data_IF_174711748879
#
_entry.id   IF_174711748879
#
_cell.length_a   1.000
_cell.length_b   1.000
_cell.length_c   1.000
_cell.angle_alpha   90.00
_cell.angle_beta   90.00
_cell.angle_gamma   90.00
#
_symmetry.space_group_name_H-M   'P 1'
#
loop_
_entity.id
_entity.type
_entity.pdbx_description
1 polymer ?
#
# COMPACT_ATOMS: atom_id res chain seq x y z
N UNK A 1 4.01 17.61 -17.07
CA UNK A 1 4.11 16.14 -17.12
C UNK A 1 2.99 14.88 -15.79
N UNK A 2 2.73 15.23 -14.52
CA UNK A 2 1.99 14.17 -13.95
C UNK A 2 0.64 14.77 -14.21
N UNK A 3 0.42 16.07 -14.20
CA UNK A 3 -0.68 16.32 -14.36
C UNK A 3 -1.71 16.11 -15.49
N UNK A 4 -0.60 15.98 -16.47
CA UNK A 4 -1.37 15.53 -17.85
C UNK A 4 -1.68 14.05 -17.64
N UNK A 5 -1.02 13.12 -16.89
CA UNK A 5 -1.68 11.78 -17.09
C UNK A 5 -2.60 11.89 -15.77
N UNK A 6 -3.10 12.41 -14.96
CA UNK A 6 -4.48 12.99 -13.63
C UNK A 6 -5.28 13.46 -14.89
N UNK A 7 -5.16 14.31 -15.99
CA UNK A 7 -6.18 14.98 -16.67
C UNK A 7 -6.69 13.82 -17.68
N UNK A 8 -5.93 12.83 -17.99
CA UNK A 8 -6.57 11.58 -18.68
C UNK A 8 -7.62 10.53 -17.53
N UNK A 9 -7.27 10.84 -16.50
CA UNK A 9 -8.14 9.71 -15.65
C UNK A 9 -6.90 8.72 -14.66
N UNK A 10 -5.38 9.21 -15.00
CA UNK A 10 -4.67 7.80 -14.23
C UNK A 10 -4.56 8.20 -12.90
N UNK A 11 -4.43 7.31 -12.32
CA UNK A 11 -4.24 7.12 -10.46
C UNK A 11 -2.94 7.24 -10.66
N UNK A 12 -2.30 8.68 -9.51
CA UNK A 12 -1.09 8.71 -9.38
C UNK A 12 -0.53 7.91 -8.00
N UNK A 13 0.60 6.82 -7.90
CA UNK A 13 1.15 6.56 -6.66
C UNK A 13 2.52 6.92 -6.29
N UNK A 14 2.75 7.37 -5.33
CA UNK A 14 4.35 7.53 -4.46
C UNK A 14 4.35 6.21 -4.46
N UNK A 15 5.79 5.93 -4.82
CA UNK A 15 6.41 4.73 -4.25
C UNK A 15 7.65 5.01 -3.47
N UNK A 16 7.87 4.41 -2.48
CA UNK A 16 8.98 3.82 -1.68
C UNK A 16 8.90 5.12 -0.40
N UNK A 17 7.81 4.85 -0.28
CA UNK A 17 7.67 6.20 0.47
C UNK A 17 8.18 6.06 2.47
N UNK A 18 9.09 6.83 2.88
CA UNK A 18 9.58 6.56 4.12
C UNK A 18 11.42 6.55 3.79
N UNK A 19 11.50 6.08 2.68
CA UNK A 19 12.81 5.77 2.40
C UNK A 19 13.86 7.33 2.07
N UNK A 20 14.80 7.76 2.83
CA UNK A 20 15.60 9.14 2.43
C UNK A 20 14.68 10.46 2.66
N UNK A 21 14.70 11.22 1.64
CA UNK A 21 14.16 12.73 1.62
C UNK A 21 12.72 12.39 1.05
N UNK A 22 11.76 11.70 2.12
CA UNK A 22 10.74 11.38 1.91
C UNK A 22 9.55 12.74 2.00
N UNK A 23 9.92 14.15 1.16
CA UNK A 23 8.97 15.26 1.29
C UNK A 23 7.83 14.88 1.04
N UNK A 24 7.18 15.23 2.41
CA UNK A 24 5.46 15.20 2.43
C UNK A 24 5.31 16.68 2.00
N UNK A 25 6.02 17.49 1.36
CA UNK A 25 5.39 18.38 0.62
C UNK A 25 5.04 17.73 -1.12
N UNK A 26 5.43 16.58 -1.47
CA UNK A 26 5.61 16.00 -2.48
C UNK A 26 4.20 15.52 -2.44
N UNK A 27 3.82 14.71 -1.22
CA UNK A 27 2.53 13.92 -1.17
C UNK A 27 0.97 15.00 -1.39
N UNK A 28 1.27 16.33 -1.36
CA UNK A 28 0.45 17.53 -1.14
C UNK A 28 0.63 18.17 -2.47
N UNK A 29 1.58 18.30 -2.75
CA UNK A 29 1.92 18.86 -4.43
C UNK A 29 1.33 18.29 -5.76
N UNK A 30 1.71 16.83 -5.40
CA UNK A 30 1.77 15.73 -6.51
C UNK A 30 -0.03 15.54 -6.42
N UNK A 31 -0.81 15.86 -5.79
CA UNK A 31 -2.23 15.74 -5.35
C UNK A 31 -2.20 13.86 -5.47
N UNK A 32 -1.56 13.35 -4.93
CA UNK A 32 -1.22 11.69 -5.14
C UNK A 32 -2.58 11.05 -4.51
N UNK A 33 -2.62 9.73 -5.22
CA UNK A 33 -4.18 8.85 -5.12
C UNK A 33 -3.58 7.77 -4.06
N UNK A 34 -2.42 7.23 -4.19
CA UNK A 34 -2.05 5.99 -3.29
C UNK A 34 -0.70 6.53 -2.96
N UNK A 35 -0.37 6.10 -1.58
CA UNK A 35 1.08 6.23 -0.88
C UNK A 35 1.24 4.21 -0.95
N UNK A 36 2.28 4.05 -1.22
CA UNK A 36 2.85 2.94 -1.20
C UNK A 36 4.15 3.14 0.16
N UNK A 37 3.97 1.93 0.95
CA UNK A 37 4.40 2.02 2.48
C UNK A 37 6.12 1.42 2.08
N UNK A 38 7.41 1.34 1.95
CA UNK A 38 8.26 0.84 1.48
C UNK A 38 8.51 -0.85 2.68
N UNK A 39 9.36 -1.69 1.89
CA UNK A 39 9.46 -2.80 2.91
C UNK A 39 10.08 -2.52 4.16
N UNK A 40 10.91 -1.69 3.96
CA UNK A 40 11.85 -1.25 5.18
C UNK A 40 10.86 -1.41 6.22
N UNK A 41 9.79 -0.08 6.55
CA UNK A 41 8.78 -0.45 7.21
C UNK A 41 8.13 -1.77 7.83
N UNK A 42 7.85 -2.56 6.61
CA UNK A 42 6.90 -3.39 6.49
C UNK A 42 7.71 -4.81 7.55
N UNK A 43 8.91 -4.75 7.10
CA UNK A 43 10.19 -5.66 7.69
C UNK A 43 10.08 -5.81 9.65
N UNK A 44 10.01 -4.13 9.93
CA UNK A 44 10.09 -3.57 11.80
C UNK A 44 8.68 -4.54 12.07
N UNK A 45 7.75 -4.35 11.62
CA UNK A 45 5.81 -4.64 11.78
C UNK A 45 6.10 -5.29 13.24
N UNK A 46 6.64 -6.74 13.05
CA UNK A 46 6.51 -8.12 14.04
C UNK A 46 7.89 -7.57 14.76
N UNK A 47 8.88 -6.50 14.82
CA UNK A 47 9.88 -6.63 15.42
C UNK A 47 9.86 -6.23 17.23
N UNK A 48 10.17 -6.74 18.22
CA UNK A 48 9.69 -5.80 19.37
C UNK A 48 10.62 -4.55 19.77
N UNK A 49 10.96 -3.60 18.70
CA UNK A 49 11.62 -3.17 18.93
C UNK A 49 10.44 -1.32 18.22
N UNK A 50 10.31 -0.55 18.63
CA UNK A 50 9.62 0.73 18.80
C UNK A 50 9.60 1.75 16.94
N UNK A 51 10.51 0.92 16.43
CA UNK A 51 10.33 0.56 14.73
C UNK A 51 9.27 1.15 13.81
N UNK A 52 8.08 0.28 14.31
CA UNK A 52 6.46 -0.08 14.30
C UNK A 52 5.98 1.28 14.48
N UNK A 53 6.17 1.83 14.88
CA UNK A 53 5.66 3.61 15.22
C UNK A 53 5.81 4.37 14.16
N UNK A 54 6.85 4.40 12.89
CA UNK A 54 7.16 5.24 11.87
C UNK A 54 6.01 4.52 10.85
N UNK A 55 5.69 3.07 11.01
CA UNK A 55 4.57 2.63 9.78
C UNK A 55 3.52 3.44 10.31
N UNK A 56 2.94 3.37 11.65
CA UNK A 56 1.70 3.67 12.25
C UNK A 56 1.61 5.37 11.82
N UNK A 57 2.59 6.01 11.64
CA UNK A 57 2.58 7.60 11.41
C UNK A 57 2.39 8.18 9.97
N UNK A 58 2.97 6.80 9.14
CA UNK A 58 2.67 6.69 7.68
C UNK A 58 1.32 6.55 7.22
N UNK A 59 0.91 5.76 7.56
CA UNK A 59 -0.79 5.17 8.03
C UNK A 59 -1.42 6.48 8.56
N UNK A 60 -1.69 6.89 9.70
CA UNK A 60 -2.41 7.81 9.88
C UNK A 60 -2.21 8.94 9.04
N UNK A 61 -1.22 9.40 8.64
CA UNK A 61 -0.96 10.07 7.56
C UNK A 61 -1.80 10.31 6.19
N UNK A 62 -1.34 9.30 6.14
CA UNK A 62 -2.21 8.84 4.20
C UNK A 62 -3.66 8.86 4.51
N UNK A 63 -4.21 8.40 5.36
CA UNK A 63 -5.59 7.97 6.20
C UNK A 63 -6.14 10.05 6.21
N UNK A 64 -5.22 10.52 6.81
CA UNK A 64 -5.81 12.14 7.22
C UNK A 64 -5.57 12.95 5.88
N UNK A 65 -4.77 12.81 4.39
CA UNK A 65 -5.25 13.19 3.30
C UNK A 65 -5.70 11.94 2.47
N UNK A 66 -6.65 11.06 3.11
CA UNK A 66 -7.55 10.07 2.49
C UNK A 66 -6.51 9.28 1.19
N UNK A 67 -5.69 9.09 1.52
CA UNK A 67 -4.89 8.46 0.37
C UNK A 67 -5.72 7.12 0.45
N UNK A 68 -5.29 6.18 -0.39
CA UNK A 68 -5.07 4.76 -0.66
C UNK A 68 -3.63 4.02 -0.39
N UNK A 69 -3.43 3.15 0.59
CA UNK A 69 -2.19 2.75 1.10
C UNK A 69 -2.19 1.06 0.30
N UNK A 70 -0.90 1.15 0.06
CA UNK A 70 -0.59 0.01 -0.22
C UNK A 70 1.53 -0.68 0.47
N UNK A 71 1.60 -1.48 1.13
CA UNK A 71 2.51 -2.50 2.07
C UNK A 71 3.14 -2.66 1.08
N UNK A 72 4.53 -2.91 0.72
CA UNK A 72 4.86 -3.12 -0.02
C UNK A 72 5.97 -4.29 0.77
N UNK A 73 7.01 -5.27 0.11
CA UNK A 73 7.59 -6.26 0.93
C UNK A 73 6.89 -7.35 1.88
N UNK A 74 5.36 -7.35 2.04
CA UNK A 74 4.96 -8.44 2.52
C UNK A 74 5.26 -9.97 2.76
N UNK A 75 5.79 -10.50 3.42
CA UNK A 75 6.18 -11.93 3.30
C UNK A 75 5.29 -13.00 4.39
N UNK A 76 4.51 -12.36 5.02
CA UNK A 76 3.90 -12.99 6.38
C UNK A 76 2.62 -12.80 6.55
N UNK A 77 1.84 -13.90 6.90
CA UNK A 77 0.21 -13.78 7.55
C UNK A 77 0.53 -12.79 8.91
N UNK A 78 0.99 -12.38 9.70
CA UNK A 78 1.60 -11.83 10.76
C UNK A 78 1.43 -10.00 10.14
N UNK A 79 2.31 -10.13 9.10
CA UNK A 79 2.52 -8.72 8.51
C UNK A 79 0.80 -8.30 8.00
N UNK A 80 0.05 -9.18 7.33
CA UNK A 80 -0.91 -8.63 6.85
C UNK A 80 -1.98 -8.16 7.88
N UNK A 81 -2.33 -9.25 8.97
CA UNK A 81 -2.80 -8.87 9.81
C UNK A 81 -2.65 -7.66 10.57
N UNK A 82 -1.35 -7.35 10.92
CA UNK A 82 -0.96 -5.94 11.48
C UNK A 82 -1.22 -4.96 10.60
N UNK A 83 -1.09 -4.86 9.33
CA UNK A 83 -1.38 -3.82 8.62
C UNK A 83 -2.82 -3.65 8.31
N UNK A 84 -3.59 -4.67 8.21
CA UNK A 84 -5.27 -4.48 7.91
C UNK A 84 -5.84 -4.18 8.69
N UNK A 85 -5.73 -4.29 10.38
CA UNK A 85 -5.99 -4.25 11.75
C UNK A 85 -6.22 -2.54 11.67
N UNK A 86 -4.93 -1.98 10.88
CA UNK A 86 -4.56 -0.30 11.24
C UNK A 86 -5.11 0.72 9.77
N UNK A 87 -6.02 -0.38 8.83
CA UNK A 87 -6.54 0.19 8.22
C UNK A 87 -5.67 -0.13 6.48
N UNK A 88 -4.84 -0.28 6.02
CA UNK A 88 -3.94 -0.62 5.09
C UNK A 88 -4.85 -1.42 4.19
N UNK A 89 -5.20 -1.02 2.52
CA UNK A 89 -6.10 -1.62 1.45
C UNK A 89 -5.59 -2.47 0.96
N UNK A 90 -4.01 -2.14 0.50
CA UNK A 90 -3.54 -3.60 -0.19
C UNK A 90 -1.85 -4.02 0.42
N UNK A 91 -1.82 -4.92 0.26
CA UNK A 91 -0.41 -5.46 0.61
C UNK A 91 0.02 -6.18 -1.15
N UNK A 92 1.43 -6.04 -1.00
CA UNK A 92 2.06 -6.65 -2.41
C UNK A 92 3.40 -7.19 -1.36
N UNK A 93 3.79 -8.49 -2.41
CA UNK A 93 5.11 -9.32 -1.56
C UNK A 93 4.60 -10.63 -1.87
N UNK A 94 5.93 -11.20 -1.12
CA UNK A 94 6.51 -12.76 -1.44
C UNK A 94 5.11 -13.87 -0.98
N UNK A 95 4.36 -12.96 0.21
CA UNK A 95 3.43 -13.75 0.33
C UNK A 95 2.40 -14.37 -0.49
N UNK A 96 2.02 -13.53 -0.76
CA UNK A 96 1.15 -13.91 -2.57
C UNK A 96 1.89 -14.17 -3.36
N UNK A 97 2.51 -13.71 -4.37
CA UNK A 97 3.71 -14.12 -5.58
C UNK A 97 4.94 -13.10 -5.24
N UNK A 98 5.86 -14.15 -5.98
CA UNK A 98 7.10 -13.80 -6.19
C UNK A 98 7.12 -12.62 -7.53
N UNK A 99 7.87 -11.65 -7.71
CA UNK A 99 7.93 -11.17 -9.33
C UNK A 99 8.38 -12.43 -10.09
N UNK A 100 7.34 -12.72 -11.36
CA UNK A 100 7.55 -14.06 -12.52
C UNK A 100 7.48 -13.06 -13.72
N UNK A 101 7.74 -13.60 -14.69
CA UNK A 101 7.88 -13.20 -16.74
C UNK A 101 5.96 -13.17 -16.40
N UNK A 102 5.60 -12.42 -17.67
CA UNK A 102 4.45 -12.12 -18.04
C UNK A 102 3.76 -13.80 -17.89
N UNK A 103 4.25 -14.66 -18.63
CA UNK A 103 4.20 -15.90 -19.23
C UNK A 103 3.48 -16.43 -17.90
N UNK A 104 4.44 -16.65 -16.84
CA UNK A 104 4.04 -16.83 -15.64
C UNK A 104 3.16 -16.53 -14.74
N UNK A 105 2.76 -15.08 -14.91
CA UNK A 105 2.26 -14.23 -14.43
C UNK A 105 0.58 -15.10 -14.96
N UNK A 106 0.84 -14.81 -16.25
CA UNK A 106 -0.71 -15.27 -16.95
C UNK A 106 -1.77 -16.95 -16.71
N UNK A 107 -0.01 -17.87 -16.24
CA UNK A 107 -0.92 -19.03 -15.45
C UNK A 107 -1.35 -18.74 -14.04
N UNK A 108 -0.14 -18.22 -13.13
CA UNK A 108 -0.35 -18.09 -11.88
C UNK A 108 -2.24 -17.29 -11.95
N UNK A 109 -1.94 -16.34 -12.62
CA UNK A 109 -3.66 -15.55 -12.51
C UNK A 109 -4.90 -16.47 -12.80
N UNK A 110 -4.72 -17.37 -13.68
CA UNK A 110 -6.09 -18.52 -14.31
C UNK A 110 -5.81 -19.03 -13.31
N UNK A 111 -4.83 -19.41 -12.00
CA UNK A 111 -4.97 -20.68 -10.87
C UNK A 111 -5.57 -20.03 -10.00
N UNK A 112 -5.30 -19.26 -9.95
CA UNK A 112 -5.66 -18.13 -8.80
C UNK A 112 -7.15 -18.70 -8.41
N UNK A 113 -7.54 -18.49 -7.14
CA UNK A 113 -8.81 -18.58 -6.33
C UNK A 113 -9.40 -17.27 -6.54
N UNK A 114 -10.72 -17.58 -7.47
CA UNK A 114 -11.31 -16.41 -8.41
C UNK A 114 -11.41 -15.42 -6.80
N UNK A 115 -11.43 -13.77 -6.69
CA UNK A 115 -11.31 -13.08 -5.67
C UNK A 115 -12.73 -13.32 -5.30
N UNK A 116 -13.16 -13.64 -4.03
CA UNK A 116 -13.96 -13.07 -2.99
C UNK A 116 -14.62 -11.88 -3.41
N UNK A 117 -15.77 -11.43 -3.43
CA UNK A 117 -16.32 -10.19 -3.97
C UNK A 117 -15.52 -9.30 -3.02
N UNK A 118 -15.01 -8.21 -3.40
CA UNK A 118 -14.46 -7.75 -2.81
C UNK A 118 -15.19 -7.11 -1.49
N UNK A 119 -14.58 -7.04 -0.02
CA UNK A 119 -14.89 -6.63 0.92
C UNK A 119 -15.46 -5.28 0.99
N UNK A 120 -16.80 -5.12 1.00
CA UNK A 120 -16.84 -3.06 1.00
C UNK A 120 -16.32 -2.49 1.75
N UNK A 121 -15.72 -1.61 1.13
CA UNK A 121 -15.14 -0.59 2.54
C UNK A 121 -16.20 -0.40 3.71
N UNK A 122 -15.84 -0.10 4.77
CA UNK A 122 -17.22 0.49 6.13
C UNK A 122 -17.84 1.79 5.33
N UNK A 123 -19.14 1.62 5.06
CA UNK A 123 -19.55 2.74 4.64
C UNK A 123 -19.20 3.81 6.07
N UNK A 124 -18.55 4.91 5.06
CA UNK A 124 -18.29 6.33 6.25
C UNK A 124 -19.68 6.47 7.05
N UNK A 125 -20.02 6.58 7.91
CA UNK A 125 -21.36 7.14 8.85
C UNK A 125 -20.87 8.84 7.78
N UNK A 126 -21.90 9.07 7.07
CA UNK A 126 -22.48 10.34 7.19
C UNK A 126 -22.40 11.15 7.97
N UNK A 127 -21.94 12.30 8.45
CA UNK A 127 -22.20 13.08 8.65
C UNK A 127 -21.96 14.38 8.14
#
# INVERSE_FOLDING_TARGET
MIQAFREAGYEIAIDDFGTGYSNLHNLHALNVDILKIDKTFVDTLTTNNTSHLIAEHIIEMARGLRLKTIAEGVETPEQVSWLYKRGVQFCQGWLFAKAMPAREFMQWLANAPTPISRPQPPRHAEI
#
